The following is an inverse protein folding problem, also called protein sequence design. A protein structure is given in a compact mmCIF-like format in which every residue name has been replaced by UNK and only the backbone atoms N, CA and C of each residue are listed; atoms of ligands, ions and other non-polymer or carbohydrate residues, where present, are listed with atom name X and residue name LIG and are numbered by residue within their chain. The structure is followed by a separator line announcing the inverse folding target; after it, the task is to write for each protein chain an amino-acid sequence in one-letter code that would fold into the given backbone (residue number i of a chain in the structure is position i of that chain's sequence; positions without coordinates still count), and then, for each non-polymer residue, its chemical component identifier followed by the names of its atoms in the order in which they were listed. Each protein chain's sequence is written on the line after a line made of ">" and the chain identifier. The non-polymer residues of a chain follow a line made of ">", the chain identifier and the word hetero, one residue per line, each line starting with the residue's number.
data_IF_601662115248
#
_entry.id   IF_601662115248
#
_cell.length_a   1.000
_cell.length_b   1.000
_cell.length_c   1.000
_cell.angle_alpha   90.00
_cell.angle_beta   90.00
_cell.angle_gamma   90.00
#
_symmetry.space_group_name_H-M   'P 1'
#
loop_
_entity.id
_entity.type
_entity.pdbx_description
1 polymer ?
#
# COMPACT_ATOMS: atom_id res chain seq x y z
N UNK A 1 -20.84 -20.70 -0.12
CA UNK A 1 -19.52 -19.75 0.48
C UNK A 1 -20.07 -18.62 0.93
N UNK A 2 -20.18 -17.87 2.17
CA UNK A 2 -20.44 -16.37 2.50
C UNK A 2 -19.25 -15.95 2.29
N UNK A 3 -19.55 -14.79 1.38
CA UNK A 3 -18.04 -14.05 1.58
C UNK A 3 -18.04 -13.06 2.43
N UNK A 4 -16.64 -13.22 2.88
CA UNK A 4 -17.00 -12.63 4.27
C UNK A 4 -16.51 -10.98 4.78
N UNK A 5 -16.43 -10.08 3.49
CA UNK A 5 -16.02 -9.14 2.97
C UNK A 5 -14.89 -8.74 3.58
N UNK A 6 -13.87 -9.41 3.56
CA UNK A 6 -12.56 -9.47 3.64
C UNK A 6 -11.99 -9.88 2.20
N UNK A 7 -10.68 -9.20 1.96
CA UNK A 7 -9.52 -9.26 1.08
C UNK A 7 -8.33 -9.47 1.40
N UNK A 8 -7.60 -10.88 1.29
CA UNK A 8 -6.57 -11.32 1.85
C UNK A 8 -5.20 -11.41 0.34
N UNK A 9 -4.28 -10.31 0.41
CA UNK A 9 -3.61 -10.20 -0.42
C UNK A 9 -2.32 -10.44 0.08
N UNK A 10 -0.69 -10.71 -0.81
CA UNK A 10 0.09 -10.73 -0.50
C UNK A 10 1.08 -9.47 -0.66
N UNK A 11 1.74 -8.56 -0.06
CA UNK A 11 2.40 -7.68 -0.22
C UNK A 11 3.41 -7.84 -1.39
N UNK A 12 3.74 -6.83 -1.66
CA UNK A 12 5.48 -7.19 -2.50
C UNK A 12 6.91 -7.39 -2.03
N UNK A 13 7.00 -7.28 -0.86
CA UNK A 13 7.59 -7.93 0.14
C UNK A 13 7.28 -9.49 0.46
N UNK A 14 6.73 -10.24 0.33
CA UNK A 14 5.59 -11.23 0.44
C UNK A 14 4.71 -11.76 1.54
N UNK A 15 4.21 -10.56 2.96
CA UNK A 15 3.74 -10.96 3.61
C UNK A 15 2.38 -10.88 3.26
N UNK A 16 1.70 -12.16 4.30
CA UNK A 16 0.15 -11.89 3.68
C UNK A 16 -1.07 -10.66 4.44
N UNK A 17 -1.80 -10.15 4.01
CA UNK A 17 -2.30 -9.12 4.48
C UNK A 17 -3.56 -9.28 4.51
N UNK A 18 -4.50 -9.33 5.44
CA UNK A 18 -6.44 -9.14 5.10
C UNK A 18 -6.87 -8.06 5.50
N UNK A 19 -7.80 -7.78 4.71
CA UNK A 19 -8.45 -6.17 4.94
C UNK A 19 -9.91 -5.81 4.10
N UNK A 20 -10.91 -5.18 4.78
CA UNK A 20 -11.91 -5.06 4.42
C UNK A 20 -12.42 -4.65 2.96
N UNK A 21 -12.59 -5.77 2.11
CA UNK A 21 -13.17 -5.68 0.69
C UNK A 21 -14.05 -3.96 0.50
N UNK A 22 -13.60 -3.77 -0.25
CA UNK A 22 -14.80 -2.23 -0.55
C UNK A 22 -15.89 -3.11 -2.12
N UNK A 23 -16.25 -2.14 -2.44
CA UNK A 23 -17.24 -2.55 -3.60
C UNK A 23 -16.84 -3.54 -4.65
N UNK A 24 -17.62 -3.93 -5.42
CA UNK A 24 -17.20 -5.16 -6.45
C UNK A 24 -16.66 -4.72 -7.58
N UNK A 25 -16.56 -3.26 -7.74
CA UNK A 25 -15.84 -2.98 -8.92
C UNK A 25 -14.88 -1.97 -7.93
N UNK A 26 -14.50 -1.78 -6.85
CA UNK A 26 -13.49 -0.95 -6.61
C UNK A 26 -11.78 -1.98 -6.49
N UNK A 27 -10.86 -1.55 -7.01
CA UNK A 27 -9.65 -2.20 -7.32
C UNK A 27 -8.86 -1.74 -6.13
N UNK A 28 -8.93 -2.69 -5.24
CA UNK A 28 -8.23 -2.13 -3.96
C UNK A 28 -6.33 -2.11 -4.10
N UNK A 29 -6.29 -1.42 -3.68
CA UNK A 29 -4.55 -1.03 -3.69
C UNK A 29 -3.71 -1.82 -3.14
N UNK A 30 -3.07 -2.15 -3.75
CA UNK A 30 -2.04 -3.22 -3.20
C UNK A 30 -0.14 -3.66 -3.13
N UNK A 31 0.04 -2.41 -3.57
CA UNK A 31 1.48 -1.66 -3.99
C UNK A 31 2.20 -2.28 -2.64
N UNK A 32 2.45 -1.97 -1.65
CA UNK A 32 2.78 -2.19 -0.66
C UNK A 32 3.66 -2.86 -0.32
N UNK A 33 5.01 -2.70 0.21
CA UNK A 33 6.43 -3.42 0.36
C UNK A 33 6.49 -4.22 1.47
N UNK A 34 5.63 -3.67 2.54
CA UNK A 34 5.33 -4.17 3.79
C UNK A 34 4.07 -4.00 4.14
N UNK A 35 3.72 -4.87 5.48
CA UNK A 35 2.01 -4.16 5.83
C UNK A 35 1.89 -3.39 6.30
N UNK A 36 0.74 -2.21 5.86
CA UNK A 36 0.52 -0.82 6.84
C UNK A 36 0.30 -0.99 8.35
N UNK A 37 0.75 -0.31 8.89
CA UNK A 37 0.44 -0.15 10.37
C UNK A 37 1.57 -1.20 11.45
N UNK A 38 2.69 -0.89 10.50
CA UNK A 38 4.00 -1.82 10.76
C UNK A 38 5.05 -0.76 11.06
N UNK A 39 5.02 0.53 10.56
CA UNK A 39 5.50 1.78 11.05
C UNK A 39 5.18 2.43 12.08
N UNK A 40 5.93 3.00 12.77
CA UNK A 40 5.81 4.63 13.42
C UNK A 40 4.68 5.38 13.37
N UNK A 41 4.15 4.84 14.76
CA UNK A 41 2.90 5.15 14.92
C UNK A 41 2.49 6.69 14.72
N UNK A 42 1.29 7.41 13.91
CA UNK A 42 0.90 8.73 13.40
C UNK A 42 1.39 8.69 11.71
N UNK A 43 2.96 8.05 11.71
CA UNK A 43 3.00 8.05 9.87
C UNK A 43 1.88 7.40 9.19
N UNK A 44 2.48 7.96 8.01
CA UNK A 44 1.41 7.28 6.41
C UNK A 44 2.38 7.41 5.39
N UNK A 45 2.07 6.28 3.92
CA UNK A 45 2.62 5.96 3.12
C UNK A 45 2.70 7.47 2.65
N UNK A 46 2.11 8.43 2.64
CA UNK A 46 2.42 9.77 2.31
C UNK A 46 3.26 10.84 2.69
N UNK A 47 3.96 10.33 4.13
CA UNK A 47 4.84 10.76 4.89
C UNK A 47 6.24 10.15 4.66
N UNK A 48 6.30 9.25 4.12
CA UNK A 48 7.79 8.56 3.79
C UNK A 48 8.31 8.73 2.39
N UNK A 49 9.71 9.08 2.77
CA UNK A 49 11.04 9.60 1.46
C UNK A 49 10.10 8.26 0.32
N UNK A 50 9.98 6.83 0.30
CA UNK A 50 10.02 6.38 -0.69
C UNK A 50 8.70 6.76 -1.31
N UNK A 51 8.34 7.49 -1.69
CA UNK A 51 6.38 7.53 -1.81
C UNK A 51 7.22 8.46 -3.28
N UNK A 52 6.40 7.63 -4.08
CA UNK A 52 6.08 7.82 -5.65
C UNK A 52 4.68 8.91 -5.65
N UNK A 53 4.53 10.01 -6.20
CA UNK A 53 3.01 10.57 -6.34
C UNK A 53 2.75 11.30 -7.41
N UNK A 54 1.89 10.94 -8.37
CA UNK A 54 1.43 11.95 -9.59
C UNK A 54 0.34 12.24 -9.23
N UNK A 55 -0.48 13.38 -10.30
CA UNK A 55 -2.24 13.39 -10.23
C UNK A 55 -2.80 12.49 -9.74
N UNK A 56 -2.15 10.82 -10.70
CA UNK A 56 -3.21 9.89 -10.55
C UNK A 56 -3.01 8.78 -9.61
N UNK A 57 -1.93 8.80 -9.32
CA UNK A 57 -1.48 7.18 -8.30
C UNK A 57 -0.45 7.89 -7.39
N UNK A 58 -0.26 6.91 -6.41
CA UNK A 58 0.86 6.82 -5.64
C UNK A 58 1.25 5.81 -5.29
N UNK A 59 2.87 5.06 -5.58
CA UNK A 59 3.37 4.26 -5.89
C UNK A 59 4.04 4.06 -4.83
N UNK A 60 5.14 3.02 -4.17
CA UNK A 60 5.91 2.99 -3.18
C UNK A 60 7.48 2.77 -4.32
N UNK A 61 8.26 3.51 -3.59
CA UNK A 61 9.36 3.55 -4.67
C UNK A 61 10.56 2.02 -4.59
N UNK A 62 10.69 1.38 -3.04
CA UNK A 62 10.90 0.07 -3.11
C UNK A 62 10.45 -0.65 -3.70
N UNK A 63 9.46 -1.14 -4.51
CA UNK A 63 8.53 -1.75 -5.43
C UNK A 63 8.76 -1.37 -6.50
N UNK A 64 9.62 -0.43 -7.20
CA UNK A 64 9.36 -0.07 -8.78
C UNK A 64 9.52 -0.91 -9.77
N UNK A 65 10.25 -1.79 -9.50
CA UNK A 65 10.53 -2.96 -10.44
C UNK A 65 9.20 -4.09 -10.21
N UNK A 66 7.96 -3.61 -9.81
CA UNK A 66 7.13 -4.70 -9.63
C UNK A 66 5.75 -3.94 -10.22
N UNK A 67 6.16 -2.43 -10.56
CA UNK A 67 5.14 -1.72 -10.83
C UNK A 67 4.19 -2.39 -12.21
N UNK A 68 3.02 -1.78 -12.53
CA UNK A 68 1.90 -2.15 -13.59
C UNK A 68 1.47 -0.56 -13.89
N UNK A 69 0.87 -0.40 -14.81
CA UNK A 69 0.34 0.54 -15.25
C UNK A 69 -0.93 0.54 -14.34
N UNK A 70 -1.96 -0.42 -13.59
CA UNK A 70 -2.76 -0.84 -13.14
C UNK A 70 -2.89 -0.20 -11.78
N UNK A 71 -3.64 -0.26 -10.86
CA UNK A 71 -4.30 0.54 -9.29
C UNK A 71 -3.94 -0.70 -8.60
N UNK A 72 -3.73 -2.05 -8.89
CA UNK A 72 -3.24 -3.23 -8.18
C UNK A 72 -1.80 -2.59 -7.65
N UNK A 73 -0.97 -1.78 -8.14
CA UNK A 73 0.74 -1.32 -7.65
C UNK A 73 0.07 -0.25 -7.09
N UNK A 74 -0.44 0.47 -6.83
CA UNK A 74 -0.64 1.85 -6.51
C UNK A 74 -0.79 1.52 -4.49
N UNK A 75 -0.58 2.47 -3.99
CA UNK A 75 -0.85 2.61 -2.44
C UNK A 75 -1.68 3.35 -2.08
N UNK A 76 -1.98 3.37 -0.85
CA UNK A 76 -3.15 4.91 -0.56
C UNK A 76 -2.13 5.64 0.40
N UNK A 77 -1.96 6.62 -0.23
CA UNK A 77 -1.21 8.02 0.90
C UNK A 77 -1.62 8.36 2.36
N UNK A 78 -2.68 7.56 2.58
CA UNK A 78 -3.35 7.69 4.25
C UNK A 78 -3.51 6.78 4.51
N UNK A 79 -2.44 5.19 3.61
CA UNK A 79 -2.57 4.17 4.79
C UNK A 79 -1.63 4.66 5.65
N UNK A 80 -1.51 3.76 7.05
CA UNK A 80 -0.38 3.99 7.83
C UNK A 80 0.68 3.43 7.28
N UNK A 81 1.94 3.90 8.15
CA UNK A 81 3.02 3.60 7.52
C UNK A 81 3.33 1.86 7.79
N UNK A 82 4.13 1.36 7.12
CA UNK A 82 4.89 0.04 7.12
C UNK A 82 6.62 0.16 7.82
N UNK A 83 6.55 -0.93 8.12
CA UNK A 83 8.88 -1.22 8.84
C UNK A 83 9.13 -0.77 7.70
N UNK A 84 9.13 -0.40 6.61
CA UNK A 84 10.05 0.01 5.39
C UNK A 84 9.89 1.89 5.36
N UNK A 85 9.49 2.52 6.15
CA UNK A 85 9.16 4.24 6.50
C UNK A 85 10.12 4.20 6.74
N UNK A 86 10.85 5.48 6.04
CA UNK A 86 12.22 6.50 6.18
C UNK A 86 11.79 7.91 6.25
N UNK A 87 11.87 8.80 6.96
CA UNK A 87 11.13 10.40 7.23
C UNK A 87 12.06 10.81 5.75
N UNK A 88 10.83 11.63 5.21
CA UNK A 88 11.47 11.92 4.18
C UNK A 88 12.66 13.47 4.58
N UNK A 89 13.50 13.25 4.08
CA UNK A 89 14.68 14.76 4.57
C UNK A 89 14.48 15.73 3.81
N UNK A 90 14.95 16.12 4.46
CA UNK A 90 14.50 18.01 4.13
C UNK A 90 15.73 18.45 2.92
#
# INVERSE_FOLDING_TARGET
>A
MTDTGQLTFTTLGGETVTVKKRGKHYIQPRGYIQRPGTGPAGETCGTCEHITKSRHFAKCELSRGRWTRGRGTDILVKAPACRRWEAASE
#
